data_IF_711553386720
#
_entry.id   IF_711553386720
#
_cell.length_a   1.000
_cell.length_b   1.000
_cell.length_c   1.000
_cell.angle_alpha   90.00
_cell.angle_beta   90.00
_cell.angle_gamma   90.00
#
_symmetry.space_group_name_H-M   'P 1'
#
loop_
_entity.id
_entity.type
_entity.pdbx_description
1 polymer ?
#
# COMPACT_ATOMS: atom_id res chain seq x y z
N UNK A 1 -44.00 1.48 -4.97
CA UNK A 1 -42.83 3.18 -5.05
C UNK A 1 -41.61 2.96 -4.13
N UNK A 2 -42.72 2.97 -2.92
CA UNK A 2 -40.98 2.82 -1.51
C UNK A 2 -40.02 1.61 -1.97
N UNK A 3 -40.41 0.47 -2.37
CA UNK A 3 -39.71 -0.78 -1.97
C UNK A 3 -38.44 -0.55 -3.08
N UNK A 4 -38.53 -0.09 -4.07
CA UNK A 4 -37.69 0.32 -4.98
C UNK A 4 -36.56 1.08 -5.05
N UNK A 5 -37.12 1.89 -4.21
CA UNK A 5 -36.05 2.92 -3.58
C UNK A 5 -35.62 2.44 -2.51
N UNK A 6 -35.50 1.72 -1.62
CA UNK A 6 -34.82 0.79 -0.47
C UNK A 6 -34.16 0.01 -1.18
N UNK A 7 -34.56 -0.80 -2.23
CA UNK A 7 -33.70 -2.19 -2.89
C UNK A 7 -32.40 -1.53 -3.27
N UNK A 8 -32.58 -0.40 -4.44
CA UNK A 8 -31.78 0.88 -4.92
C UNK A 8 -30.59 1.29 -3.80
N UNK A 9 -31.02 1.78 -2.36
CA UNK A 9 -30.19 2.14 -1.70
C UNK A 9 -29.27 0.77 -1.10
N UNK A 10 -29.84 -0.07 -0.95
CA UNK A 10 -29.16 -1.22 -0.63
C UNK A 10 -28.06 -1.94 -1.61
N UNK A 11 -28.87 -1.65 -2.87
CA UNK A 11 -27.49 -1.88 -3.90
C UNK A 11 -26.26 -1.18 -4.54
N UNK A 12 -26.63 0.21 -3.76
CA UNK A 12 -25.78 0.84 -3.84
C UNK A 12 -24.66 0.80 -2.63
N UNK A 13 -24.94 0.26 -1.62
CA UNK A 13 -24.37 0.30 -0.34
C UNK A 13 -23.45 -1.23 -0.63
N UNK A 14 -24.08 -2.32 -0.83
CA UNK A 14 -23.22 -3.29 -1.44
C UNK A 14 -22.12 -3.14 -2.46
N UNK A 15 -22.83 -2.47 -3.19
CA UNK A 15 -21.71 -1.99 -4.90
C UNK A 15 -19.98 -1.53 -4.07
N UNK A 16 -20.54 -0.10 -3.57
CA UNK A 16 -19.37 0.16 -2.79
C UNK A 16 -18.76 -0.45 -1.65
N UNK A 17 -19.08 -1.26 -1.10
CA UNK A 17 -19.01 -2.37 -0.58
C UNK A 17 -18.15 -3.30 -1.13
N UNK A 18 -18.29 -4.00 -1.77
CA UNK A 18 -17.60 -4.86 -2.56
C UNK A 18 -16.59 -4.54 -3.51
N UNK A 19 -16.86 -2.85 -4.22
CA UNK A 19 -15.66 -2.42 -4.80
C UNK A 19 -14.74 -1.64 -4.23
N UNK A 20 -15.05 -1.67 -2.70
CA UNK A 20 -14.01 -0.88 -1.75
C UNK A 20 -13.20 -2.09 -1.16
N UNK A 21 -13.90 -3.54 -1.38
CA UNK A 21 -13.03 -4.66 -0.38
C UNK A 21 -12.00 -5.19 -2.24
N UNK A 22 -12.78 -5.28 -2.83
CA UNK A 22 -11.64 -5.51 -3.88
C UNK A 22 -10.68 -5.04 -4.30
N UNK A 23 -11.03 -3.69 -4.48
CA UNK A 23 -9.94 -2.32 -5.10
C UNK A 23 -8.70 -2.79 -3.75
N UNK A 24 -8.91 -2.90 -2.44
CA UNK A 24 -8.24 -2.64 -1.13
C UNK A 24 -7.35 -4.13 -1.41
N UNK A 25 -8.10 -5.45 -2.08
CA UNK A 25 -6.76 -6.35 -1.90
C UNK A 25 -6.30 -6.35 -3.28
N UNK A 26 -6.74 -5.94 -4.37
CA UNK A 26 -5.90 -5.69 -5.54
C UNK A 26 -4.80 -4.80 -5.20
N UNK A 27 -5.28 -3.54 -4.24
CA UNK A 27 -3.77 -2.71 -4.37
C UNK A 27 -2.88 -3.32 -3.29
N UNK A 28 -3.31 -4.26 -2.21
CA UNK A 28 -2.18 -4.71 -1.60
C UNK A 28 -1.74 -5.84 -2.14
N UNK A 29 -2.57 -6.59 -3.30
CA UNK A 29 -1.38 -7.55 -4.20
C UNK A 29 -0.37 -7.16 -5.12
N UNK A 30 -1.25 -5.80 -5.92
CA UNK A 30 0.00 -4.91 -6.86
C UNK A 30 1.19 -4.52 -5.53
N UNK A 31 0.81 -3.78 -4.61
CA UNK A 31 2.37 -3.36 -3.74
C UNK A 31 3.25 -4.88 -3.48
N UNK A 32 2.77 -5.88 -2.97
CA UNK A 32 3.52 -7.22 -2.97
C UNK A 32 4.12 -7.56 -4.28
N UNK A 33 3.80 -7.41 -5.11
CA UNK A 33 4.37 -7.56 -6.30
C UNK A 33 5.76 -6.33 -6.91
N UNK A 34 5.68 -5.42 -7.03
CA UNK A 34 6.46 -4.92 -6.90
C UNK A 34 6.59 -3.81 -5.78
N UNK A 35 7.51 -4.32 -4.73
CA UNK A 35 7.86 -3.89 -3.34
C UNK A 35 8.29 -2.44 -3.76
N UNK A 36 7.56 -1.50 -2.54
CA UNK A 36 7.23 -0.63 -2.49
C UNK A 36 8.68 0.32 -2.18
N UNK A 37 9.79 -0.29 -1.94
CA UNK A 37 10.98 0.56 -1.50
C UNK A 37 12.15 -0.45 -1.83
N UNK A 38 13.01 0.10 -2.65
CA UNK A 38 14.15 -0.90 -3.33
C UNK A 38 15.26 0.17 -2.86
N UNK A 39 16.34 -0.33 -2.94
CA UNK A 39 17.79 0.41 -2.33
C UNK A 39 17.80 1.83 -3.05
N UNK A 40 17.64 1.87 -4.09
CA UNK A 40 17.63 3.37 -4.63
C UNK A 40 16.51 4.59 -4.52
N UNK A 41 15.68 3.57 -3.66
CA UNK A 41 14.80 5.03 -3.45
C UNK A 41 15.22 5.39 -2.34
N UNK A 42 15.55 3.87 -1.23
CA UNK A 42 15.86 4.43 0.50
C UNK A 42 17.89 5.66 0.11
N UNK A 43 18.62 5.05 -1.11
CA UNK A 43 19.32 5.89 -1.39
C UNK A 43 18.97 7.28 -1.67
N UNK A 44 17.95 7.51 -2.63
CA UNK A 44 17.49 8.98 -3.16
C UNK A 44 16.50 9.94 -1.56
N UNK A 45 16.19 8.70 -0.60
CA UNK A 45 15.67 9.16 0.64
C UNK A 45 16.77 9.38 1.29
N UNK A 46 17.93 9.06 1.63
CA UNK A 46 18.59 9.45 2.41
C UNK A 46 19.19 10.78 1.69
N UNK A 47 19.33 11.01 0.52
CA UNK A 47 20.13 11.97 0.34
C UNK A 47 19.23 13.38 0.09
N UNK A 48 18.12 13.25 0.42
CA UNK A 48 16.71 14.34 0.28
C UNK A 48 16.78 14.61 1.92
N UNK A 49 17.02 13.61 2.59
CA UNK A 49 17.33 13.72 4.15
C UNK A 49 18.87 14.38 4.25
N UNK A 50 19.74 14.69 3.26
CA UNK A 50 21.43 15.57 3.52
C UNK A 50 22.01 14.85 4.41
N UNK A 51 21.71 13.11 4.68
CA UNK A 51 22.25 12.53 4.71
C UNK A 51 23.48 11.35 3.85
N UNK A 52 24.56 11.19 3.97
CA UNK A 52 25.52 10.69 3.08
C UNK A 52 24.89 8.80 3.10
N UNK A 53 24.58 8.91 1.69
CA UNK A 53 24.30 7.30 1.46
C UNK A 53 25.55 5.99 1.51
N UNK A 54 25.45 5.23 2.16
CA UNK A 54 26.71 4.43 2.42
C UNK A 54 25.91 2.87 2.40
N UNK A 55 26.43 1.98 1.77
CA UNK A 55 25.80 0.99 1.03
C UNK A 55 25.45 0.01 2.52
N UNK A 56 26.11 0.17 3.35
CA UNK A 56 26.18 -1.04 4.75
C UNK A 56 24.66 0.21 5.34
N UNK A 57 25.19 1.26 5.50
CA UNK A 57 22.91 1.97 6.19
C UNK A 57 21.81 1.62 5.33
N UNK A 58 21.96 1.80 3.56
CA UNK A 58 21.18 0.72 2.88
C UNK A 58 20.59 -0.11 3.25
N UNK A 59 21.56 -1.21 3.18
CA UNK A 59 21.09 -2.68 3.76
C UNK A 59 20.20 -2.84 4.78
N UNK A 60 21.06 -1.61 6.21
CA UNK A 60 20.27 -1.89 7.61
C UNK A 60 18.71 -1.25 7.31
N UNK A 61 18.65 0.31 6.75
CA UNK A 61 17.32 0.57 6.84
C UNK A 61 16.53 -0.62 5.95
N UNK A 62 16.76 -0.95 4.56
CA UNK A 62 16.35 -2.19 3.66
C UNK A 62 15.42 -3.27 4.86
N UNK A 63 16.48 -3.70 5.63
CA UNK A 63 15.81 -4.82 6.37
C UNK A 63 14.95 -4.33 7.38
N UNK A 64 15.52 -3.35 7.91
CA UNK A 64 14.40 -2.63 9.28
C UNK A 64 12.99 -2.38 8.26
N UNK A 65 13.00 -1.91 7.46
CA UNK A 65 11.70 -1.57 6.78
C UNK A 65 11.17 -2.41 6.26
N UNK A 66 12.29 -3.56 5.51
CA UNK A 66 11.42 -5.14 5.51
C UNK A 66 10.32 -5.40 6.77
N UNK A 67 11.21 -5.40 7.50
CA UNK A 67 10.22 -6.14 9.02
C UNK A 67 9.28 -5.40 9.23
N UNK A 68 9.33 -4.16 8.70
CA UNK A 68 7.77 -3.36 9.23
C UNK A 68 6.43 -3.51 8.58
N UNK A 69 7.22 -3.94 6.63
CA UNK A 69 6.53 -4.30 5.95
C UNK A 69 5.55 -5.98 5.93
N UNK A 70 6.73 -6.32 6.39
CA UNK A 70 5.83 -8.09 6.55
C UNK A 70 5.39 -8.07 7.84
N UNK A 71 5.33 -7.49 8.87
CA UNK A 71 4.94 -7.60 10.14
C UNK A 71 3.29 -6.82 10.21
N UNK A 72 2.58 -6.73 9.11
CA UNK A 72 0.96 -5.96 9.11
C UNK A 72 0.15 -6.98 8.14
#
# INVERSE_FOLDING_TARGET
>A
MWELVLVGILALLAGVALGFFIARKYMMNYLKKNPPINEQMIRVMMMQMGMKPSQKKINQMMQAINKQMSSK
#
